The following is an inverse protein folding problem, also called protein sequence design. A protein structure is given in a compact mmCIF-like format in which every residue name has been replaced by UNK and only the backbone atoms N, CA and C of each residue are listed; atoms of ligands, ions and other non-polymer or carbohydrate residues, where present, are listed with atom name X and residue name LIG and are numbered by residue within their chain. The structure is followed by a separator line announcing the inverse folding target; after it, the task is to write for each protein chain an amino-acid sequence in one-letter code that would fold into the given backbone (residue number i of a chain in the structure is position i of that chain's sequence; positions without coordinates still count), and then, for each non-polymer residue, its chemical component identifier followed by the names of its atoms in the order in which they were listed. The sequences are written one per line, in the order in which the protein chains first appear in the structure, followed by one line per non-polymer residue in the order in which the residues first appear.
data_IF_864536038169
#
_entry.id   IF_864536038169
#
_cell.length_a   1.000
_cell.length_b   1.000
_cell.length_c   1.000
_cell.angle_alpha   90.00
_cell.angle_beta   90.00
_cell.angle_gamma   90.00
#
_symmetry.space_group_name_H-M   'P 1'
#
loop_
_entity.id
_entity.type
_entity.pdbx_description
1 polymer ?
#
# COMPACT_ATOMS: atom_id res chain seq x y z
N UNK A 1 -32.14 14.23 -16.72
CA UNK A 1 -31.93 13.38 -18.23
C UNK A 1 -30.64 12.07 -18.70
N UNK A 2 -31.18 10.73 -17.87
CA UNK A 2 -30.46 10.12 -17.87
C UNK A 2 -29.65 9.59 -19.30
N UNK A 3 -28.46 9.87 -20.30
CA UNK A 3 -27.84 9.22 -21.09
C UNK A 3 -27.98 7.71 -20.60
N UNK A 4 -28.85 6.83 -21.09
CA UNK A 4 -28.63 5.03 -21.14
C UNK A 4 -27.80 5.25 -22.24
N UNK A 5 -26.25 4.79 -21.70
CA UNK A 5 -25.34 4.19 -22.45
C UNK A 5 -26.01 2.72 -22.90
N UNK A 6 -26.15 3.22 -24.52
CA UNK A 6 -25.93 1.62 -25.06
C UNK A 6 -24.96 1.08 -25.31
N UNK A 7 -25.47 -0.63 -25.23
CA UNK A 7 -24.42 -1.28 -24.92
C UNK A 7 -24.24 -1.44 -26.23
N UNK A 8 -22.54 -1.31 -26.77
CA UNK A 8 -22.05 -1.47 -27.73
C UNK A 8 -21.71 -3.23 -28.23
N UNK A 9 -22.76 -3.21 -29.80
CA UNK A 9 -22.47 -4.71 -30.38
C UNK A 9 -23.74 -5.34 -29.13
N UNK A 10 -24.68 -4.71 -29.53
CA UNK A 10 -26.20 -5.55 -29.06
C UNK A 10 -26.37 -6.58 -29.66
N UNK A 11 -26.79 -5.84 -31.16
CA UNK A 11 -27.18 -6.51 -32.23
C UNK A 11 -26.39 -8.33 -32.44
N UNK A 12 -26.81 -8.84 -33.44
CA UNK A 12 -25.94 -10.25 -34.24
C UNK A 12 -25.04 -9.37 -35.34
N UNK A 13 -25.67 -8.70 -35.93
CA UNK A 13 -25.18 -7.89 -36.77
C UNK A 13 -24.36 -6.92 -36.93
N UNK A 14 -24.27 -6.05 -35.75
CA UNK A 14 -23.08 -5.68 -35.08
C UNK A 14 -21.89 -6.19 -34.57
N UNK A 15 -22.25 -7.84 -34.23
CA UNK A 15 -21.41 -8.73 -33.42
C UNK A 15 -20.55 -8.96 -34.48
N UNK A 16 -21.28 -9.56 -35.87
CA UNK A 16 -20.79 -10.37 -37.15
C UNK A 16 -19.99 -9.03 -37.51
N UNK A 17 -19.98 -7.78 -37.98
CA UNK A 17 -19.48 -6.75 -38.31
C UNK A 17 -18.12 -6.36 -37.93
N UNK A 18 -18.19 -6.05 -36.66
CA UNK A 18 -16.82 -6.12 -35.83
C UNK A 18 -16.10 -7.62 -35.64
N UNK A 19 -16.31 -8.67 -35.91
CA UNK A 19 -15.71 -10.34 -35.90
C UNK A 19 -15.18 -9.89 -37.15
N UNK A 20 -15.92 -9.78 -38.56
CA UNK A 20 -15.52 -9.34 -39.66
C UNK A 20 -14.03 -8.25 -39.74
N UNK A 21 -14.05 -7.37 -39.02
CA UNK A 21 -12.96 -6.10 -39.24
C UNK A 21 -12.06 -6.35 -37.85
N UNK A 22 -12.45 -8.05 -37.38
CA UNK A 22 -11.48 -7.56 -36.15
C UNK A 22 -11.01 -7.15 -35.12
N UNK A 23 -12.08 -6.49 -34.86
CA UNK A 23 -11.82 -4.98 -34.60
C UNK A 23 -11.77 -5.69 -32.41
N UNK A 24 -10.56 -4.69 -32.34
CA UNK A 24 -9.80 -5.16 -30.94
C UNK A 24 -10.77 -4.75 -29.92
N UNK A 25 -11.15 -3.36 -30.38
CA UNK A 25 -12.31 -3.12 -29.31
C UNK A 25 -13.37 -3.88 -28.65
N UNK A 26 -13.80 -4.52 -29.39
CA UNK A 26 -14.94 -5.65 -29.31
C UNK A 26 -14.27 -6.93 -28.35
N UNK A 27 -13.26 -7.01 -27.85
CA UNK A 27 -12.61 -8.24 -27.20
C UNK A 27 -13.25 -8.16 -25.74
N UNK A 28 -13.95 -9.17 -25.17
CA UNK A 28 -14.60 -8.96 -23.67
C UNK A 28 -15.75 -8.26 -23.48
N UNK A 29 -16.55 -8.04 -24.74
CA UNK A 29 -17.38 -7.30 -25.20
C UNK A 29 -18.86 -8.51 -25.22
N UNK A 30 -18.11 -9.75 -26.31
CA UNK A 30 -18.48 -10.72 -26.41
C UNK A 30 -17.85 -11.88 -27.27
N UNK A 31 -17.80 -13.27 -27.41
CA UNK A 31 -17.20 -14.39 -27.97
C UNK A 31 -18.15 -14.59 -28.54
N UNK A 32 -17.41 -15.67 -30.10
CA UNK A 32 -17.58 -16.06 -31.08
C UNK A 32 -17.21 -17.83 -31.27
N UNK A 33 -18.68 -18.83 -30.86
CA UNK A 33 -18.15 -19.82 -31.32
C UNK A 33 -18.28 -20.02 -33.10
N UNK A 34 -17.71 -21.72 -33.52
CA UNK A 34 -17.56 -22.20 -34.86
C UNK A 34 -18.10 -23.15 -35.06
N UNK A 35 -19.33 -23.52 -35.18
CA UNK A 35 -20.35 -24.70 -35.12
C UNK A 35 -19.49 -25.96 -35.98
N UNK A 36 -18.60 -25.56 -36.65
CA UNK A 36 -18.13 -26.84 -37.56
C UNK A 36 -16.63 -27.56 -36.73
N UNK A 37 -16.52 -26.59 -36.19
CA UNK A 37 -14.72 -26.64 -35.11
C UNK A 37 -15.38 -27.09 -33.64
N UNK A 38 -16.33 -26.74 -33.58
CA UNK A 38 -16.35 -26.78 -31.82
C UNK A 38 -15.80 -25.61 -31.37
N UNK A 39 -15.09 -24.51 -31.68
CA UNK A 39 -14.23 -24.08 -30.77
C UNK A 39 -14.35 -22.37 -30.99
N UNK A 40 -14.41 -21.91 -29.55
CA UNK A 40 -14.62 -20.30 -29.86
C UNK A 40 -13.55 -19.35 -28.96
N UNK A 41 -13.93 -18.39 -29.61
CA UNK A 41 -12.73 -17.23 -30.12
C UNK A 41 -13.09 -15.50 -29.28
N UNK A 42 -12.11 -15.18 -29.61
CA UNK A 42 -12.37 -13.46 -29.35
C UNK A 42 -12.80 -12.84 -30.99
N UNK A 43 -13.69 -11.34 -30.66
CA UNK A 43 -13.72 -11.11 -32.23
C UNK A 43 -12.37 -10.70 -32.95
N UNK A 44 -11.09 -10.06 -32.49
CA UNK A 44 -10.16 -9.77 -32.78
C UNK A 44 -9.32 -10.85 -33.27
N UNK A 45 -9.66 -12.04 -32.81
CA UNK A 45 -8.86 -13.38 -33.91
C UNK A 45 -8.36 -13.61 -34.55
N UNK A 46 -7.23 -13.76 -35.25
CA UNK A 46 -6.94 -13.91 -36.20
C UNK A 46 -6.80 -15.40 -36.88
N UNK A 47 -7.66 -16.23 -36.23
CA UNK A 47 -8.40 -17.37 -37.43
C UNK A 47 -8.32 -16.86 -38.45
N UNK A 48 -8.91 -18.12 -39.30
CA UNK A 48 -9.71 -17.85 -40.70
C UNK A 48 -11.07 -18.04 -40.14
N UNK A 49 -11.64 -16.42 -41.14
CA UNK A 49 -12.74 -15.97 -40.77
C UNK A 49 -13.86 -17.61 -41.40
N UNK A 50 -14.71 -17.75 -40.28
CA UNK A 50 -15.68 -19.07 -40.52
C UNK A 50 -16.75 -18.07 -41.33
N UNK A 51 -17.84 -19.16 -42.04
CA UNK A 51 -18.79 -18.46 -42.49
C UNK A 51 -20.20 -18.22 -41.60
N UNK A 52 -20.53 -17.03 -42.09
CA UNK A 52 -21.80 -16.46 -41.22
C UNK A 52 -22.52 -17.41 -40.06
N UNK A 53 -23.26 -18.56 -41.25
CA UNK A 53 -24.15 -19.43 -40.71
C UNK A 53 -23.16 -20.25 -39.68
N UNK A 54 -22.55 -20.91 -39.33
CA UNK A 54 -21.60 -21.41 -38.61
C UNK A 54 -21.25 -20.51 -38.01
N UNK A 55 -21.83 -19.30 -36.98
CA UNK A 55 -20.94 -18.44 -36.16
C UNK A 55 -22.28 -18.49 -34.91
N UNK A 56 -21.85 -19.07 -33.65
CA UNK A 56 -23.32 -18.50 -32.53
C UNK A 56 -22.05 -17.59 -31.55
N UNK A 57 -22.61 -16.55 -31.08
CA UNK A 57 -22.08 -15.28 -30.10
C UNK A 57 -22.86 -15.66 -28.97
N UNK A 58 -22.02 -15.26 -28.01
CA UNK A 58 -21.88 -15.78 -26.34
C UNK A 58 -21.61 -14.41 -25.84
N UNK A 59 -22.26 -13.97 -24.45
CA UNK A 59 -21.67 -12.60 -23.74
C UNK A 59 -20.19 -12.92 -22.88
N UNK A 60 -20.13 -14.39 -22.66
CA UNK A 60 -19.10 -14.96 -21.56
C UNK A 60 -18.69 -15.53 -22.08
N UNK A 61 -17.49 -16.06 -22.24
CA UNK A 61 -16.20 -17.33 -21.66
C UNK A 61 -17.23 -18.54 -21.59
N UNK A 62 -17.34 -18.44 -20.23
CA UNK A 62 -18.12 -19.84 -19.78
C UNK A 62 -19.60 -19.98 -20.69
N UNK A 63 -20.37 -19.12 -20.92
CA UNK A 63 -21.69 -19.54 -21.20
C UNK A 63 -20.86 -19.94 -22.78
N UNK A 64 -19.83 -20.06 -24.01
CA UNK A 64 -19.41 -20.74 -24.84
C UNK A 64 -19.11 -22.11 -24.49
N UNK A 65 -18.19 -22.19 -23.24
CA UNK A 65 -17.99 -23.42 -22.80
C UNK A 65 -19.29 -24.31 -22.57
N UNK A 66 -20.27 -23.74 -21.72
CA UNK A 66 -21.76 -24.62 -21.23
C UNK A 66 -22.13 -25.15 -22.47
N UNK A 67 -22.23 -24.11 -23.23
CA UNK A 67 -22.60 -24.99 -25.02
C UNK A 67 -21.68 -25.69 -25.73
N UNK A 68 -20.76 -25.78 -25.21
CA UNK A 68 -20.13 -27.25 -25.39
C UNK A 68 -18.63 -27.19 -26.49
N UNK A 69 -18.52 -25.47 -26.87
CA UNK A 69 -17.58 -25.11 -27.42
C UNK A 69 -15.83 -25.09 -26.78
N UNK A 70 -15.07 -25.56 -27.49
CA UNK A 70 -13.39 -25.41 -26.39
C UNK A 70 -12.68 -24.31 -27.35
N UNK A 71 -11.99 -23.81 -25.91
CA UNK A 71 -11.43 -22.97 -26.28
C UNK A 71 -10.09 -23.16 -27.54
N UNK A 72 -10.12 -21.47 -28.48
CA UNK A 72 -8.97 -21.40 -28.65
C UNK A 72 -7.51 -21.43 -28.95
N UNK A 73 -6.81 -21.97 -28.99
CA UNK A 73 -5.54 -22.30 -28.93
C UNK A 73 -4.87 -20.84 -29.07
N UNK A 74 -5.64 -20.39 -30.32
CA UNK A 74 -4.78 -19.22 -30.78
C UNK A 74 -4.74 -17.84 -29.79
N UNK A 75 -5.96 -17.82 -29.55
CA UNK A 75 -6.59 -16.32 -29.06
C UNK A 75 -7.33 -16.66 -27.34
N UNK A 76 -6.99 -18.04 -26.87
CA UNK A 76 -7.01 -18.85 -25.55
C UNK A 76 -8.44 -17.33 -24.82
N UNK A 77 -9.64 -17.71 -25.58
CA UNK A 77 -10.92 -16.58 -25.13
C UNK A 77 -10.79 -16.28 -24.01
N UNK A 78 -10.80 -17.43 -23.06
CA UNK A 78 -10.74 -17.64 -21.27
C UNK A 78 -9.79 -17.47 -20.98
N UNK A 79 -8.48 -17.13 -21.13
CA UNK A 79 -7.25 -16.83 -20.67
C UNK A 79 -7.28 -15.27 -20.54
N UNK A 80 -6.41 -14.40 -19.57
CA UNK A 80 -6.10 -13.28 -19.99
C UNK A 80 -5.50 -13.32 -21.45
N UNK A 81 -5.95 -11.54 -21.97
CA UNK A 81 -6.08 -11.28 -23.50
C UNK A 81 -4.17 -11.56 -23.69
N UNK A 82 -4.15 -11.78 -24.74
CA UNK A 82 -2.24 -12.65 -25.42
C UNK A 82 -1.77 -11.52 -24.66
N UNK A 83 -1.54 -9.98 -24.69
CA UNK A 83 -0.54 -9.32 -24.26
C UNK A 83 -0.39 -9.59 -23.03
N UNK A 84 -0.98 -9.50 -21.61
CA UNK A 84 -1.39 -9.64 -20.59
C UNK A 84 -0.74 -11.26 -20.25
N UNK A 85 -1.06 -12.27 -21.23
CA UNK A 85 -0.49 -13.63 -20.72
C UNK A 85 1.00 -13.76 -20.76
N UNK A 86 1.53 -12.88 -22.45
CA UNK A 86 2.94 -12.46 -22.22
C UNK A 86 3.58 -11.57 -21.22
N UNK A 87 2.57 -10.76 -20.47
CA UNK A 87 3.48 -10.40 -19.72
C UNK A 87 3.88 -10.68 -18.47
N UNK A 88 2.17 -11.56 -18.20
CA UNK A 88 2.59 -12.46 -16.77
C UNK A 88 3.35 -13.64 -16.78
N UNK A 89 3.60 -14.03 -17.58
CA UNK A 89 4.72 -14.93 -17.96
C UNK A 89 6.38 -14.25 -18.31
N UNK A 90 6.05 -13.29 -18.30
CA UNK A 90 7.27 -12.56 -18.27
C UNK A 90 7.90 -12.16 -16.64
N UNK A 91 6.32 -11.92 -16.07
CA UNK A 91 6.36 -11.70 -14.24
C UNK A 91 6.75 -12.71 -13.88
N UNK A 92 6.26 -13.91 -14.24
CA UNK A 92 6.52 -15.30 -13.79
C UNK A 92 8.28 -15.61 -13.80
N UNK A 93 8.74 -15.56 -15.19
CA UNK A 93 10.02 -16.08 -15.79
C UNK A 93 10.93 -14.89 -14.53
N UNK A 94 10.50 -13.93 -14.30
CA UNK A 94 11.42 -12.76 -13.37
C UNK A 94 11.30 -13.18 -12.14
N UNK A 95 9.97 -13.56 -11.62
CA UNK A 95 10.00 -13.94 -10.19
C UNK A 95 10.25 -15.49 -9.98
N UNK A 96 10.70 -16.39 -11.06
CA UNK A 96 10.84 -17.58 -10.76
C UNK A 96 12.44 -17.80 -9.63
N UNK A 97 13.41 -16.99 -10.03
CA UNK A 97 14.91 -16.44 -9.77
C UNK A 97 14.59 -14.89 -9.43
N UNK A 98 14.43 -14.67 -8.44
CA UNK A 98 14.95 -13.19 -8.08
C UNK A 98 16.38 -12.89 -8.25
N UNK A 99 17.56 -13.68 -7.80
CA UNK A 99 18.99 -13.78 -8.44
C UNK A 99 19.11 -13.57 -9.38
N UNK A 100 18.26 -13.97 -10.30
CA UNK A 100 19.26 -14.52 -12.03
C UNK A 100 18.43 -13.19 -12.34
N UNK A 101 19.71 -12.63 -13.60
CA UNK A 101 19.47 -11.49 -14.51
C UNK A 101 18.79 -12.13 -15.83
N UNK A 102 17.53 -11.58 -16.04
CA UNK A 102 17.21 -11.99 -17.20
C UNK A 102 17.79 -10.64 -18.20
N UNK A 103 17.81 -10.99 -19.40
CA UNK A 103 18.19 -9.42 -20.30
C UNK A 103 17.01 -9.76 -21.04
N UNK A 104 16.68 -8.45 -21.97
CA UNK A 104 15.73 -8.24 -22.11
C UNK A 104 15.37 -9.49 -23.76
N UNK A 105 16.22 -9.49 -23.94
CA UNK A 105 16.65 -10.76 -24.99
C UNK A 105 15.73 -12.12 -24.60
N UNK A 106 16.39 -12.46 -23.26
CA UNK A 106 15.88 -13.64 -22.73
C UNK A 106 15.03 -13.57 -22.38
N UNK A 107 14.39 -12.87 -21.86
CA UNK A 107 12.93 -12.91 -21.24
C UNK A 107 11.95 -12.81 -22.43
N UNK A 108 12.42 -12.02 -23.85
CA UNK A 108 11.91 -12.08 -24.73
C UNK A 108 11.35 -13.62 -25.56
N UNK A 109 12.84 -14.22 -25.20
CA UNK A 109 12.86 -15.51 -25.85
C UNK A 109 11.98 -16.41 -25.12
N UNK A 110 12.04 -16.17 -23.92
CA UNK A 110 11.23 -17.15 -22.74
C UNK A 110 9.00 -16.97 -22.91
N UNK A 111 8.77 -15.86 -23.56
CA UNK A 111 7.81 -15.25 -23.75
C UNK A 111 7.06 -15.06 -25.07
N UNK A 112 8.50 -15.68 -26.49
CA UNK A 112 7.64 -15.95 -27.67
C UNK A 112 7.30 -14.62 -28.19
N UNK A 113 8.21 -13.18 -28.02
CA UNK A 113 7.81 -12.27 -28.77
C UNK A 113 9.42 -11.21 -28.68
N UNK A 114 9.22 -10.05 -30.06
CA UNK A 114 10.70 -9.39 -29.93
C UNK A 114 10.84 -8.54 -28.31
N UNK A 115 12.05 -8.22 -28.31
CA UNK A 115 12.43 -7.40 -27.33
C UNK A 115 11.81 -6.02 -27.31
N UNK A 116 11.65 -5.50 -28.36
CA UNK A 116 11.17 -4.35 -28.36
C UNK A 116 9.33 -3.92 -28.01
N UNK A 117 8.71 -4.68 -28.69
CA UNK A 117 7.34 -5.51 -28.20
C UNK A 117 6.83 -5.63 -26.66
N UNK A 118 7.85 -6.65 -26.21
CA UNK A 118 8.12 -6.48 -24.75
C UNK A 118 8.16 -5.71 -23.96
N UNK A 119 9.43 -5.06 -24.38
CA UNK A 119 9.21 -3.52 -23.40
C UNK A 119 8.19 -2.39 -23.37
N UNK A 120 7.73 -2.50 -24.50
CA UNK A 120 6.88 -1.20 -24.63
C UNK A 120 5.54 -1.59 -23.73
N UNK A 121 5.09 -3.22 -23.85
CA UNK A 121 3.95 -4.06 -23.43
C UNK A 121 3.96 -4.55 -22.17
N UNK A 122 5.39 -4.31 -22.23
CA UNK A 122 5.53 -4.53 -19.95
C UNK A 122 5.18 -3.27 -19.46
N UNK A 123 5.92 -2.29 -20.30
CA UNK A 123 5.63 -0.91 -19.80
C UNK A 123 4.31 -0.18 -19.75
N UNK A 124 3.20 -0.63 -20.86
CA UNK A 124 2.18 -0.28 -20.87
C UNK A 124 1.35 -0.73 -19.33
N UNK A 125 1.26 -2.00 -18.97
CA UNK A 125 0.62 -3.20 -18.46
C UNK A 125 0.71 -2.76 -17.24
N UNK A 126 2.30 -3.37 -16.61
CA UNK A 126 2.88 -3.07 -15.57
C UNK A 126 3.41 -1.47 -14.47
N UNK A 127 3.38 -0.86 -15.85
CA UNK A 127 3.26 0.93 -15.42
C UNK A 127 5.47 1.24 -15.62
N UNK A 128 5.93 -0.09 -15.46
CA UNK A 128 7.51 0.12 -15.38
C UNK A 128 8.24 -1.11 -16.49
N UNK A 129 9.74 -1.08 -16.74
CA UNK A 129 10.17 -1.45 -17.79
C UNK A 129 9.87 -3.10 -16.75
N UNK A 130 10.68 -4.32 -17.71
CA UNK A 130 11.06 -5.80 -17.35
C UNK A 130 12.46 -5.25 -16.53
N UNK A 131 13.38 -4.26 -16.50
CA UNK A 131 14.20 -4.09 -16.30
C UNK A 131 14.63 -3.45 -14.53
N UNK A 132 13.43 -2.75 -14.59
CA UNK A 132 12.93 -1.41 -13.71
C UNK A 132 12.18 -2.56 -12.77
N UNK A 133 11.15 -3.30 -13.05
CA UNK A 133 10.75 -4.52 -12.50
C UNK A 133 11.52 -5.41 -11.79
N UNK A 134 12.44 -5.84 -12.22
CA UNK A 134 13.89 -7.45 -11.79
C UNK A 134 14.32 -5.82 -10.97
N UNK A 135 15.02 -4.70 -10.54
CA UNK A 135 15.46 -4.16 -10.19
C UNK A 135 14.41 -3.58 -8.78
N UNK A 136 13.55 -3.57 -8.57
CA UNK A 136 12.51 -3.27 -7.72
C UNK A 136 12.43 -4.95 -7.05
N UNK A 137 12.65 -5.60 -7.49
CA UNK A 137 11.93 -7.14 -6.55
C UNK A 137 13.82 -7.46 -6.22
N UNK A 138 14.63 -7.15 -6.39
CA UNK A 138 16.01 -7.03 -6.25
C UNK A 138 16.08 -6.23 -4.72
N UNK A 139 15.85 -5.06 -4.86
CA UNK A 139 15.61 -3.97 -4.51
C UNK A 139 14.11 -4.55 -2.87
N UNK A 140 13.68 -5.29 -3.32
CA UNK A 140 12.67 -5.96 -2.09
C UNK A 140 13.53 -7.16 -1.20
N UNK A 141 13.84 -7.68 -1.92
CA UNK A 141 15.02 -9.32 -1.34
C UNK A 141 15.76 -8.65 -0.75
N UNK A 142 17.00 -7.71 -1.01
CA UNK A 142 17.91 -6.36 -0.40
C UNK A 142 17.10 -6.06 1.06
N UNK A 143 16.07 -5.80 1.26
CA UNK A 143 15.38 -4.92 2.23
C UNK A 143 15.02 -6.01 3.49
N UNK A 144 14.34 -7.22 3.13
CA UNK A 144 13.96 -8.30 3.48
C UNK A 144 15.51 -9.26 4.20
N UNK A 145 16.10 -9.00 3.68
CA UNK A 145 17.49 -10.05 3.63
C UNK A 145 17.95 -9.03 5.19
N UNK A 146 17.63 -7.77 5.17
CA UNK A 146 18.65 -6.56 6.03
C UNK A 146 18.11 -6.73 7.12
N UNK A 147 16.48 -7.13 6.89
CA UNK A 147 15.56 -6.90 8.19
C UNK A 147 16.06 -8.00 8.99
N UNK A 148 16.29 -9.04 8.23
CA UNK A 148 16.50 -10.59 8.99
C UNK A 148 17.77 -10.32 10.37
N UNK A 149 18.85 -9.10 9.88
CA UNK A 149 20.23 -9.10 10.20
C UNK A 149 20.93 -9.89 9.72
N UNK A 150 20.75 -10.05 8.06
CA UNK A 150 21.97 -10.72 7.37
C UNK A 150 23.01 -9.54 7.24
N UNK A 151 24.13 -9.88 7.51
CA UNK A 151 25.66 -9.01 6.59
C UNK A 151 25.36 -8.25 5.30
N UNK A 152 25.60 -7.16 5.38
CA UNK A 152 25.17 -6.32 4.08
C UNK A 152 26.12 -6.77 2.47
N UNK A 153 27.23 -7.41 3.18
CA UNK A 153 27.60 -7.86 1.88
C UNK A 153 27.05 -9.10 1.30
N UNK A 154 27.08 -9.80 2.40
CA UNK A 154 25.80 -11.45 2.01
C UNK A 154 24.48 -10.63 1.66
N UNK A 155 23.46 -10.00 2.07
CA UNK A 155 22.21 -9.35 1.55
C UNK A 155 22.73 -9.05 0.10
N UNK A 156 23.79 -8.50 -0.30
CA UNK A 156 23.39 -7.84 -1.48
C UNK A 156 24.02 -9.02 -2.08
N UNK A 157 24.71 -9.80 -1.89
CA UNK A 157 25.00 -11.06 -2.74
C UNK A 157 24.10 -12.01 -3.22
N UNK A 158 22.60 -11.73 -2.39
CA UNK A 158 21.31 -12.68 -1.72
C UNK A 158 20.70 -11.74 -3.14
N UNK A 159 21.09 -10.73 -3.04
CA UNK A 159 19.75 -9.78 -3.65
C UNK A 159 20.26 -9.96 -5.11
N UNK A 160 21.40 -10.62 -5.72
CA UNK A 160 21.83 -10.25 -6.87
C UNK A 160 22.18 -9.53 -8.13
N UNK A 161 23.23 -8.59 -6.87
CA UNK A 161 23.83 -7.35 -6.82
C UNK A 161 25.07 -7.74 -7.63
N UNK A 162 26.06 -8.94 -7.29
CA UNK A 162 27.06 -9.51 -7.73
C UNK A 162 28.16 -9.01 -7.35
N UNK A 163 28.20 -7.34 -6.78
CA UNK A 163 29.29 -6.44 -5.78
C UNK A 163 28.28 -5.39 -4.93
N UNK A 164 28.78 -4.78 -3.77
CA UNK A 164 28.83 -3.68 -3.84
C UNK A 164 28.94 -2.46 -4.39
N UNK A 165 29.53 -2.49 -5.59
CA UNK A 165 30.05 -1.32 -6.03
C UNK A 165 29.16 -0.95 -7.08
N UNK A 166 28.33 -2.51 -7.76
CA UNK A 166 27.52 -2.34 -8.72
C UNK A 166 25.86 -1.81 -7.95
N UNK A 167 25.78 -2.19 -7.02
CA UNK A 167 24.97 -1.73 -6.17
C UNK A 167 24.82 -0.34 -6.37
N UNK A 168 25.67 0.07 -6.07
CA UNK A 168 26.07 1.99 -5.87
C UNK A 168 25.69 2.80 -7.28
N UNK A 169 26.00 1.83 -7.76
CA UNK A 169 25.88 2.40 -9.57
C UNK A 169 25.11 2.06 -10.59
N UNK A 170 24.16 1.66 -10.11
CA UNK A 170 22.57 1.10 -11.06
C UNK A 170 21.59 1.67 -10.04
N UNK A 171 21.52 2.11 -8.95
CA UNK A 171 20.59 1.96 -8.29
C UNK A 171 19.72 3.56 -8.34
N UNK A 172 20.40 4.64 -8.52
CA UNK A 172 19.66 6.07 -8.91
C UNK A 172 18.81 5.67 -10.15
N UNK A 173 19.16 5.21 -10.93
CA UNK A 173 18.57 5.18 -12.29
C UNK A 173 17.23 4.35 -12.48
N UNK A 174 17.37 3.43 -11.48
CA UNK A 174 16.24 2.13 -11.91
C UNK A 174 15.23 1.88 -11.01
N UNK A 175 15.67 2.40 -9.82
CA UNK A 175 14.56 2.32 -8.66
C UNK A 175 13.78 3.76 -8.35
N UNK A 176 14.31 5.21 -9.29
CA UNK A 176 13.36 6.23 -9.11
C UNK A 176 13.70 7.17 -7.74
N UNK A 177 14.47 6.17 -6.76
CA UNK A 177 15.46 6.36 -5.73
C UNK A 177 16.39 6.70 -5.82
N UNK A 178 17.43 7.45 -5.03
CA UNK A 178 18.28 7.36 -4.31
C UNK A 178 18.60 6.82 -3.01
N UNK A 179 19.65 5.77 -3.81
CA UNK A 179 19.88 4.36 -2.30
C UNK A 179 20.43 5.53 -0.90
N UNK A 180 20.58 6.55 -0.83
CA UNK A 180 21.08 7.67 -0.25
C UNK A 180 19.32 7.88 0.87
N UNK A 181 18.41 7.84 0.16
CA UNK A 181 17.51 8.50 0.76
C UNK A 181 16.80 7.01 1.68
N UNK A 182 16.94 5.75 1.18
CA UNK A 182 16.65 4.37 1.94
C UNK A 182 17.48 3.98 2.88
N UNK A 183 19.31 4.22 2.38
CA UNK A 183 20.34 4.42 3.46
C UNK A 183 20.12 4.94 5.49
N UNK A 184 19.28 6.20 5.25
CA UNK A 184 19.25 7.01 6.10
C UNK A 184 18.84 6.62 7.18
N UNK A 185 17.26 5.37 7.84
CA UNK A 185 16.63 5.44 8.17
C UNK A 185 16.33 6.87 9.34
N UNK A 186 16.28 8.00 8.87
CA UNK A 186 15.88 8.97 9.53
C UNK A 186 17.77 9.36 9.91
N UNK A 187 18.76 9.28 9.42
CA UNK A 187 19.91 9.72 10.01
C UNK A 187 19.57 10.87 9.36
N UNK A 188 20.65 12.36 9.96
CA UNK A 188 20.04 13.52 10.04
C UNK A 188 19.03 14.31 9.80
N UNK A 189 18.08 13.17 10.15
CA UNK A 189 16.39 14.45 10.87
C UNK A 189 16.29 14.12 12.08
N UNK A 190 15.77 15.03 12.73
CA UNK A 190 15.17 14.85 13.72
C UNK A 190 13.38 14.62 13.88
N UNK A 191 13.41 13.32 14.67
CA UNK A 191 11.77 12.84 14.54
C UNK A 191 11.08 13.14 16.19
N UNK A 192 10.39 14.47 16.20
CA UNK A 192 9.80 14.75 17.04
C UNK A 192 8.86 13.63 17.13
N UNK A 193 7.90 12.63 18.50
CA UNK A 193 7.46 11.96 18.89
C UNK A 193 6.51 11.98 19.79
N UNK A 194 5.51 11.63 20.01
CA UNK A 194 4.28 11.48 21.13
C UNK A 194 3.36 10.44 21.23
N UNK A 195 2.72 9.61 22.15
CA UNK A 195 1.86 8.67 22.15
C UNK A 195 0.72 9.44 23.22
N UNK A 196 -0.47 9.01 23.19
CA UNK A 196 -1.47 9.09 23.82
C UNK A 196 -2.46 8.00 24.13
N UNK A 197 -3.62 7.37 24.95
CA UNK A 197 -4.72 7.31 25.09
C UNK A 197 -5.54 7.52 24.21
N UNK A 198 -6.34 6.16 23.42
CA UNK A 198 -6.95 6.94 22.29
C UNK A 198 -8.39 5.78 22.71
N UNK A 199 -9.64 5.85 21.91
CA UNK A 199 -10.75 4.72 22.00
C UNK A 199 -10.56 3.75 21.36
N UNK A 200 -9.12 3.59 20.64
CA UNK A 200 -8.18 2.58 19.93
C UNK A 200 -7.03 1.94 20.57
N UNK A 201 -7.05 2.38 21.86
CA UNK A 201 -5.52 2.04 22.45
C UNK A 201 -4.73 2.78 21.96
N UNK A 202 -3.54 2.98 22.30
CA UNK A 202 -2.84 4.07 22.12
C UNK A 202 -2.64 4.69 20.82
N UNK A 203 -2.17 5.59 20.29
CA UNK A 203 -1.86 6.48 19.14
C UNK A 203 -0.31 6.72 19.64
N UNK A 204 0.59 6.39 18.32
CA UNK A 204 1.52 7.32 18.45
C UNK A 204 1.58 8.07 17.08
N UNK A 205 1.90 9.45 17.17
CA UNK A 205 2.01 10.53 16.24
C UNK A 205 4.08 10.64 16.23
N UNK A 206 4.42 10.67 15.06
CA UNK A 206 5.95 11.21 14.27
C UNK A 206 5.36 12.38 13.53
N UNK A 207 6.48 13.30 13.74
CA UNK A 207 7.13 14.37 12.97
C UNK A 207 8.48 14.80 12.42
N UNK A 208 8.43 15.05 11.27
CA UNK A 208 9.78 15.75 10.93
C UNK A 208 9.66 17.13 11.00
N UNK A 209 10.81 18.32 10.50
CA UNK A 209 10.42 19.80 10.12
C UNK A 209 9.66 20.05 8.98
N UNK A 210 9.51 18.57 8.25
CA UNK A 210 8.15 19.11 7.39
C UNK A 210 6.89 18.78 7.26
N UNK A 211 6.90 17.62 7.94
CA UNK A 211 5.57 17.60 8.74
C UNK A 211 5.10 16.07 9.51
N UNK A 212 4.04 15.07 9.31
CA UNK A 212 4.21 14.01 9.70
C UNK A 212 4.44 12.65 8.72
N UNK A 213 4.93 12.07 9.38
CA UNK A 213 5.43 11.03 8.94
C UNK A 213 5.02 9.96 9.34
N UNK A 214 4.87 10.03 10.53
CA UNK A 214 4.28 8.44 10.91
C UNK A 214 2.80 8.64 11.67
N UNK A 215 1.65 8.21 11.54
CA UNK A 215 0.55 8.15 12.67
C UNK A 215 0.37 6.33 12.98
N UNK A 216 0.31 5.72 14.11
CA UNK A 216 -0.22 4.19 14.12
C UNK A 216 -0.55 3.83 15.57
N UNK A 217 -1.48 3.16 15.46
CA UNK A 217 -1.85 2.61 16.94
C UNK A 217 -1.57 1.22 17.26
N UNK A 218 -2.02 1.16 18.43
CA UNK A 218 -1.01 0.28 19.31
C UNK A 218 -1.39 -0.03 20.33
N UNK A 219 -1.80 -1.77 21.13
CA UNK A 219 -1.97 -1.20 22.80
C UNK A 219 -1.17 -0.86 23.59
N UNK A 220 -0.24 -0.63 23.75
CA UNK A 220 1.41 -0.51 24.43
C UNK A 220 2.19 0.88 24.02
N UNK A 221 2.12 1.86 24.65
CA UNK A 221 3.03 3.06 24.31
C UNK A 221 4.64 2.93 23.94
N UNK A 222 5.05 2.02 24.70
CA UNK A 222 6.55 1.94 25.01
C UNK A 222 7.05 0.93 23.12
N UNK A 223 6.11 0.15 23.41
CA UNK A 223 5.80 -0.83 21.95
C UNK A 223 5.80 0.15 20.73
N UNK A 224 5.05 0.80 20.49
CA UNK A 224 4.91 1.70 19.42
C UNK A 224 6.10 3.14 18.71
N UNK A 225 6.79 3.33 20.55
CA UNK A 225 7.79 3.76 20.42
C UNK A 225 9.21 3.27 20.30
N UNK A 226 9.12 1.85 20.35
CA UNK A 226 9.95 0.85 19.75
C UNK A 226 10.04 0.55 18.40
N UNK A 227 9.05 0.23 17.98
CA UNK A 227 8.84 -0.07 16.49
C UNK A 227 9.20 1.68 15.69
N UNK A 228 8.83 2.57 16.37
CA UNK A 228 9.60 4.08 15.79
C UNK A 228 11.09 3.67 15.85
N UNK A 229 11.68 3.38 16.73
CA UNK A 229 12.89 3.27 16.86
C UNK A 229 13.45 2.78 15.73
N UNK A 230 13.07 1.40 15.57
CA UNK A 230 13.49 0.45 14.75
C UNK A 230 13.50 0.94 13.13
N UNK A 231 12.05 1.77 12.62
CA UNK A 231 11.90 2.59 11.78
C UNK A 231 12.86 3.58 11.21
N UNK A 232 13.03 4.38 12.16
CA UNK A 232 13.79 5.57 12.41
C UNK A 232 14.95 5.42 13.21
N UNK A 233 15.84 4.04 13.13
CA UNK A 233 17.28 3.94 13.53
C UNK A 233 18.51 4.44 13.63
N UNK A 234 18.32 5.85 13.13
CA UNK A 234 19.57 6.94 12.92
C UNK A 234 19.31 8.31 13.01
N UNK A 235 17.87 7.91 13.14
CA UNK A 235 17.28 9.75 13.20
C UNK A 235 17.64 10.01 14.59
N UNK A 236 17.40 10.95 15.26
CA UNK A 236 17.40 11.81 16.48
C UNK A 236 15.87 11.83 16.64
N UNK A 237 15.65 10.50 17.61
CA UNK A 237 14.00 10.55 18.17
C UNK A 237 14.22 11.22 19.45
N UNK A 238 13.16 12.52 19.29
CA UNK A 238 13.15 13.32 20.53
C UNK A 238 11.49 13.32 21.02
N UNK A 239 11.31 12.65 22.23
CA UNK A 239 9.62 12.65 22.73
C UNK A 239 8.81 14.08 22.72
N UNK A 240 8.03 15.02 22.44
CA UNK A 240 8.05 15.71 22.46
C UNK A 240 5.91 15.94 22.51
N UNK A 241 5.75 15.75 23.41
CA UNK A 241 4.09 15.99 23.78
C UNK A 241 3.35 17.29 23.36
N UNK A 242 4.08 18.20 23.79
CA UNK A 242 3.85 19.43 23.61
C UNK A 242 3.56 19.73 22.12
N UNK A 243 4.75 19.82 21.27
CA UNK A 243 4.72 19.32 19.89
C UNK A 243 4.11 19.19 18.86
N UNK A 244 3.79 17.65 19.30
CA UNK A 244 2.43 16.64 19.46
C UNK A 244 1.30 16.70 19.53
N UNK A 245 0.83 17.68 20.64
CA UNK A 245 -0.41 17.92 20.97
C UNK A 245 -1.50 18.20 20.37
N UNK A 246 -1.12 19.37 19.20
CA UNK A 246 -2.03 19.74 18.02
C UNK A 246 -2.48 18.96 17.38
N UNK A 247 -1.70 17.82 16.57
CA UNK A 247 -2.05 16.66 15.90
C UNK A 247 -2.72 15.09 16.66
N UNK A 248 -2.10 15.28 17.61
CA UNK A 248 -3.15 14.19 18.52
C UNK A 248 -4.67 14.51 19.01
N UNK A 249 -4.73 15.49 19.32
CA UNK A 249 -6.29 16.46 19.60
C UNK A 249 -6.56 16.14 17.88
N UNK A 250 -6.18 16.27 16.57
CA UNK A 250 -6.70 16.12 15.24
C UNK A 250 -7.33 14.76 15.92
N UNK A 251 -6.50 13.58 15.97
CA UNK A 251 -6.61 11.94 15.82
C UNK A 251 -8.23 11.91 16.91
N UNK A 252 -7.74 12.63 18.03
CA UNK A 252 -9.00 12.31 19.01
C UNK A 252 -10.21 13.01 18.31
N UNK A 253 -9.84 14.21 18.25
CA UNK A 253 -11.38 14.90 17.53
C UNK A 253 -12.03 13.93 16.13
N UNK A 254 -11.10 13.06 15.71
CA UNK A 254 -11.55 12.67 14.20
C UNK A 254 -12.34 10.95 15.17
N UNK A 255 -11.50 10.24 15.78
CA UNK A 255 -11.94 8.97 16.42
C UNK A 255 -13.45 9.15 17.43
N UNK A 256 -13.81 11.01 18.19
CA UNK A 256 -15.23 11.09 18.50
C UNK A 256 -16.27 11.87 17.48
N UNK A 257 -15.53 11.66 16.28
CA UNK A 257 -16.51 12.12 15.16
C UNK A 257 -16.75 13.64 14.75
N UNK A 258 -16.33 14.33 16.00
CA UNK A 258 -15.99 15.84 16.06
C UNK A 258 -15.00 16.56 14.67
N UNK A 259 -14.63 15.65 14.27
CA UNK A 259 -13.94 15.74 13.05
C UNK A 259 -13.79 14.81 11.99
N UNK A 260 -14.44 15.00 10.53
CA UNK A 260 -14.54 14.07 9.44
C UNK A 260 -13.33 13.88 8.72
N UNK A 261 -12.19 15.45 8.46
CA UNK A 261 -11.54 15.28 7.76
C UNK A 261 -9.79 15.67 8.42
N UNK A 262 -8.74 15.09 7.84
CA UNK A 262 -7.55 15.69 8.28
C UNK A 262 -6.67 16.67 7.65
N UNK A 263 -6.21 17.80 7.37
CA UNK A 263 -5.40 18.70 7.25
C UNK A 263 -4.21 18.68 7.88
N UNK A 264 -3.45 17.75 7.66
CA UNK A 264 -1.84 17.32 8.15
C UNK A 264 -1.09 17.44 7.31
N UNK A 265 -0.23 17.81 7.35
CA UNK A 265 1.30 18.28 6.68
C UNK A 265 2.06 17.32 6.50
N UNK A 266 2.11 15.72 5.36
CA UNK A 266 2.38 15.00 5.56
C UNK A 266 3.68 15.22 4.69
N UNK A 267 4.85 14.08 5.24
CA UNK A 267 6.07 13.85 5.06
C UNK A 267 6.40 12.39 4.98
N UNK A 268 5.82 11.83 3.91
CA UNK A 268 5.69 10.91 3.56
C UNK A 268 6.39 10.37 1.96
N UNK A 269 7.30 9.34 2.42
CA UNK A 269 7.86 8.67 0.83
C UNK A 269 7.58 8.25 0.56
N UNK A 270 6.77 8.14 -1.03
CA UNK A 270 6.30 6.83 -1.57
C UNK A 270 6.45 6.99 -2.80
N UNK A 271 6.30 5.43 -3.73
CA UNK A 271 6.94 5.23 -5.23
C UNK A 271 5.61 5.90 -5.86
N UNK A 272 5.51 6.10 -6.79
CA UNK A 272 4.57 7.03 -7.87
C UNK A 272 3.43 6.17 -7.86
N UNK A 273 3.34 4.67 -7.87
CA UNK A 273 1.92 3.84 -7.29
C UNK A 273 1.21 3.78 -6.13
N UNK A 274 2.46 4.28 -4.93
CA UNK A 274 1.37 4.24 -3.93
C UNK A 274 1.13 5.40 -3.95
N UNK A 275 1.72 6.51 -3.92
CA UNK A 275 1.34 7.81 -4.15
C UNK A 275 0.09 7.78 -4.62
N UNK A 276 -0.56 7.55 -6.04
CA UNK A 276 -1.91 7.74 -6.89
C UNK A 276 -2.83 6.85 -5.72
N UNK A 277 -2.50 5.62 -5.51
CA UNK A 277 -3.19 4.50 -4.39
C UNK A 277 -3.31 5.38 -3.11
N UNK A 278 -2.70 6.08 -2.42
CA UNK A 278 -2.92 6.73 -1.02
C UNK A 278 -4.12 8.20 -1.67
N UNK A 279 -3.66 8.96 -2.60
CA UNK A 279 -4.21 9.78 -2.95
C UNK A 279 -5.71 9.36 -3.30
N UNK A 280 -6.03 8.02 -4.01
CA UNK A 280 -6.75 7.54 -4.09
C UNK A 280 -7.82 7.53 -2.74
N UNK A 281 -7.03 6.89 -2.06
CA UNK A 281 -7.90 6.74 -0.33
C UNK A 281 -8.44 7.68 0.14
N UNK A 282 -7.31 8.68 0.11
CA UNK A 282 -7.84 10.10 0.72
C UNK A 282 -9.27 10.66 0.08
N UNK A 283 -9.50 10.18 -1.05
CA UNK A 283 -10.76 10.34 -2.09
C UNK A 283 -12.40 10.07 -1.37
N UNK A 284 -12.12 8.41 -0.57
CA UNK A 284 -12.58 7.88 -0.01
C UNK A 284 -14.00 8.66 0.71
N UNK A 285 -14.88 9.43 1.26
CA UNK A 285 -15.42 10.11 2.00
C UNK A 285 -15.60 9.19 3.60
N UNK A 286 -16.15 10.12 4.48
CA UNK A 286 -16.42 9.64 5.74
C UNK A 286 -17.22 9.20 5.61
N UNK A 287 -17.19 7.46 6.07
CA UNK A 287 -18.49 6.87 6.53
C UNK A 287 -18.75 6.17 5.26
N UNK A 288 -17.62 6.03 3.97
CA UNK A 288 -18.02 5.45 2.53
C UNK A 288 -16.70 4.51 2.82
N UNK A 289 -17.18 3.13 2.51
CA UNK A 289 -15.64 2.06 1.97
C UNK A 289 -16.00 2.23 -0.16
N UNK A 290 -14.58 1.44 -0.32
CA UNK A 290 -14.72 0.99 -1.45
C UNK A 290 -13.89 0.21 -1.31
N UNK A 291 -14.11 -1.32 -2.91
CA UNK A 291 -13.45 -2.54 -2.86
C UNK A 291 -11.68 -2.07 -3.00
N UNK A 292 -11.05 -3.38 -3.07
CA UNK A 292 -9.59 -2.83 -3.55
C UNK A 292 -9.71 -3.03 -5.26
N UNK A 293 -10.88 -3.42 -5.67
CA UNK A 293 -11.02 -3.27 -7.10
C UNK A 293 -11.14 -2.02 -7.77
N UNK A 294 -12.24 -1.42 -6.68
CA UNK A 294 -12.55 0.28 -7.40
C UNK A 294 -11.49 0.67 -7.46
N UNK A 295 -10.31 0.66 -6.52
CA UNK A 295 -9.08 1.80 -6.10
C UNK A 295 -8.48 1.54 -7.09
N UNK A 296 -8.58 -0.03 -7.76
CA UNK A 296 -7.36 -0.48 -8.66
C UNK A 296 -7.96 0.02 -9.82
N UNK A 297 -9.58 0.22 -9.92
CA UNK A 297 -9.76 0.76 -11.14
C UNK A 297 -10.06 2.80 -11.17
N UNK A 298 -10.33 3.62 -10.48
CA UNK A 298 -9.70 4.23 -10.08
C UNK A 298 -8.10 5.33 -10.17
N UNK A 299 -7.15 4.54 -10.36
CA UNK A 299 -5.83 4.43 -10.22
C UNK A 299 -5.27 4.41 -11.40
N UNK A 300 -6.52 3.94 -12.55
CA UNK A 300 -5.90 3.19 -13.87
C UNK A 300 -5.11 2.31 -14.06
N UNK A 301 -5.56 1.46 -13.09
CA UNK A 301 -5.11 0.18 -12.96
C UNK A 301 -5.44 -1.38 -12.65
N UNK A 302 -6.58 -1.64 -13.15
CA UNK A 302 -8.17 -2.41 -12.60
C UNK A 302 -6.88 -3.61 -12.37
N UNK A 303 -6.40 -3.92 -12.90
CA UNK A 303 -5.46 -5.78 -12.53
C UNK A 303 -4.60 -5.31 -11.57
N UNK A 304 -4.42 -4.48 -10.86
CA UNK A 304 -3.24 -4.40 -9.53
C UNK A 304 -4.19 -4.60 -8.10
N UNK A 305 -5.07 -4.92 -8.61
CA UNK A 305 -5.83 -5.46 -6.75
C UNK A 305 -5.07 -5.66 -5.50
N UNK A 306 -3.77 -6.52 -6.35
CA UNK A 306 -2.76 -6.76 -4.64
C UNK A 306 -2.30 -5.74 -4.92
N UNK A 307 -1.60 -5.27 -5.77
CA UNK A 307 -0.69 -4.07 -5.79
C UNK A 307 -0.75 -3.01 -4.79
N UNK A 308 -2.70 -2.60 -5.03
CA UNK A 308 -2.91 -1.59 -4.08
C UNK A 308 -3.34 -2.55 -2.81
N UNK A 309 -3.34 -3.29 -2.76
CA UNK A 309 -3.47 -4.36 -1.22
C UNK A 309 -2.57 -3.83 -0.33
N UNK A 310 -1.50 -3.67 -0.83
CA UNK A 310 0.34 -3.87 -0.76
C UNK A 310 0.44 -2.76 -0.11
N UNK A 311 0.25 -1.90 -0.86
CA UNK A 311 0.03 -0.17 -0.76
C UNK A 311 -0.64 0.45 0.38
N UNK A 312 -2.11 0.02 0.67
CA UNK A 312 -2.53 -0.28 1.74
C UNK A 312 -2.18 -0.67 2.72
N UNK A 313 -1.80 -1.92 2.79
CA UNK A 313 -0.80 -2.38 3.75
C UNK A 313 0.72 -1.33 4.65
N UNK A 314 0.99 -1.20 3.82
CA UNK A 314 2.16 0.11 3.35
C UNK A 314 2.22 1.26 4.25
N UNK A 315 0.64 1.50 4.55
CA UNK A 315 0.32 3.01 4.40
C UNK A 315 0.89 3.48 6.00
N UNK A 316 2.11 4.72 6.18
CA UNK A 316 2.45 5.00 7.72
C UNK A 316 1.61 5.85 8.69
N UNK A 317 0.82 6.54 8.00
CA UNK A 317 -0.33 7.02 8.92
C UNK A 317 -1.77 7.08 8.47
N UNK A 318 -2.00 6.27 9.90
CA UNK A 318 -3.62 6.11 9.86
C UNK A 318 -3.89 7.03 10.07
N UNK A 319 -5.37 7.06 9.94
CA UNK A 319 -6.48 8.12 9.41
C UNK A 319 -6.39 8.99 8.34
N UNK A 320 -5.67 9.49 8.40
CA UNK A 320 -4.67 10.68 7.65
C UNK A 320 -5.28 10.72 5.97
N UNK A 321 -4.21 8.65 5.65
CA UNK A 321 -4.72 8.47 4.79
C UNK A 321 -5.60 7.04 4.73
N UNK A 322 -7.10 7.01 4.89
CA UNK A 322 -7.82 6.09 5.12
C UNK A 322 -7.79 4.79 4.73
N UNK A 323 -6.93 4.51 4.55
CA UNK A 323 -6.74 2.91 4.45
C UNK A 323 -7.72 1.83 4.94
N UNK A 324 -8.44 1.87 6.41
CA UNK A 324 -9.38 1.24 6.78
C UNK A 324 -10.37 1.34 6.13
N UNK A 325 -10.90 2.03 5.28
CA UNK A 325 -12.34 2.20 4.22
C UNK A 325 -12.27 1.50 2.82
N UNK A 326 -10.93 0.60 3.01
CA UNK A 326 -11.10 -0.23 1.77
C UNK A 326 -11.24 -1.35 2.31
N UNK A 327 -12.17 -2.21 1.78
CA UNK A 327 -12.79 -3.33 1.76
C UNK A 327 -12.43 -4.81 1.40
N UNK A 328 -12.84 -6.07 1.19
CA UNK A 328 -12.51 -6.78 0.06
C UNK A 328 -14.50 -6.33 -0.14
N UNK A 329 -14.25 -6.70 -2.07
CA UNK A 329 -15.66 -7.44 -2.76
C UNK A 329 -16.64 -7.93 -1.66
N UNK A 330 -17.68 -7.41 -1.67
CA UNK A 330 -18.81 -8.17 -0.57
C UNK A 330 -18.44 -7.44 0.61
N UNK A 331 -17.94 -6.78 1.33
CA UNK A 331 -17.67 -5.88 2.19
C UNK A 331 -17.10 -6.38 3.68
N UNK A 332 -15.93 -7.49 2.97
CA UNK A 332 -15.82 -8.86 4.24
C UNK A 332 -14.06 -7.46 4.40
N UNK A 333 -14.05 -7.46 6.15
CA UNK A 333 -12.80 -7.51 6.47
C UNK A 333 -11.76 -7.90 6.34
N UNK A 334 -10.69 -7.42 5.61
CA UNK A 334 -9.31 -8.19 5.40
C UNK A 334 -8.09 -7.03 5.13
N UNK A 335 -6.94 -7.04 5.76
CA UNK A 335 -5.89 -6.19 6.31
C UNK A 335 -6.01 -5.40 6.63
N UNK A 336 -5.34 -4.97 8.17
CA UNK A 336 -5.00 -4.10 8.11
C UNK A 336 -3.82 -3.84 9.27
N UNK A 337 -2.80 -3.03 8.83
CA UNK A 337 -1.80 -2.83 9.73
C UNK A 337 -1.81 -2.99 11.48
N UNK A 338 -2.57 -2.44 11.59
CA UNK A 338 -2.95 -2.10 13.41
C UNK A 338 -4.00 -3.30 13.66
N UNK A 339 -4.57 -4.28 13.19
CA UNK A 339 -5.68 -5.17 13.54
C UNK A 339 -6.53 -5.60 13.19
N UNK A 340 -7.47 -6.21 12.81
CA UNK A 340 -8.69 -6.03 12.52
C UNK A 340 -9.92 -5.42 13.21
N UNK A 341 -9.60 -5.68 14.60
CA UNK A 341 -11.00 -5.26 15.62
C UNK A 341 -10.55 -3.69 15.18
N UNK A 342 -9.22 -3.18 15.37
CA UNK A 342 -9.55 -1.58 14.86
C UNK A 342 -10.02 -1.03 13.74
N UNK A 343 -9.71 -1.67 12.77
CA UNK A 343 -10.48 -1.19 11.55
C UNK A 343 -12.30 -1.32 11.43
N UNK A 344 -12.59 -2.40 12.12
CA UNK A 344 -13.91 -2.99 12.36
C UNK A 344 -14.72 -1.85 12.90
N UNK A 345 -13.79 -1.37 14.53
CA UNK A 345 -14.20 -0.21 15.62
C UNK A 345 -14.25 1.10 14.60
N UNK A 346 -13.21 1.52 13.46
CA UNK A 346 -13.44 2.35 12.55
C UNK A 346 -14.63 2.86 11.99
N UNK A 347 -14.48 1.76 10.96
CA UNK A 347 -15.95 1.64 9.99
C UNK A 347 -17.11 1.80 10.69
N UNK A 348 -17.36 0.80 11.98
CA UNK A 348 -18.41 1.40 12.83
C UNK A 348 -19.27 3.15 13.30
N UNK A 349 -17.78 3.26 13.94
CA UNK A 349 -17.93 4.46 14.27
C UNK A 349 -18.14 5.99 13.35
N UNK A 350 -17.39 5.59 11.79
CA UNK A 350 -17.94 6.86 10.87
C UNK A 350 -18.98 6.30 10.07
N UNK A 351 -20.16 4.75 10.08
CA UNK A 351 -20.98 4.61 9.37
C UNK A 351 -22.10 5.11 10.62
N UNK A 352 -22.01 5.26 11.69
CA UNK A 352 -23.07 5.69 12.48
C UNK A 352 -22.92 7.26 12.47
N UNK A 353 -21.96 7.84 12.38
CA UNK A 353 -22.19 9.03 12.74
C UNK A 353 -22.40 9.68 11.29
N UNK A 354 -22.02 9.42 9.96
CA UNK A 354 -22.33 9.51 8.32
C UNK A 354 -24.17 9.72 8.76
N UNK A 355 -24.81 8.43 9.30
CA UNK A 355 -25.89 8.79 9.43
C UNK A 355 -26.90 9.32 10.09
N UNK A 356 -26.23 10.12 10.96
CA UNK A 356 -26.88 11.43 12.48
C UNK A 356 -26.77 12.51 11.42
N UNK A 357 -26.11 12.70 10.30
CA UNK A 357 -26.11 14.48 9.59
C UNK A 357 -27.20 14.78 8.67
N UNK A 358 -28.01 13.54 8.58
CA UNK A 358 -29.76 13.65 8.13
C UNK A 358 -30.49 14.13 8.78
N UNK A 359 -30.66 14.43 10.16
CA UNK A 359 -31.69 14.87 11.09
C UNK A 359 -30.61 16.07 12.02
N UNK A 360 -31.28 17.47 11.48
CA UNK A 360 -30.99 18.74 12.17
C UNK A 360 -30.10 19.30 12.80
N UNK A 361 -29.10 19.70 12.02
CA UNK A 361 -28.10 20.92 12.36
C UNK A 361 -28.89 22.04 13.29
N UNK A 362 -29.68 22.09 14.45
CA UNK A 362 -30.84 23.02 14.45
C UNK A 362 -31.49 23.48 16.47
N UNK A 363 -30.07 22.52 17.21
CA UNK A 363 -30.38 22.91 18.40
C UNK A 363 -28.87 22.30 18.98
N UNK A 364 -28.08 22.97 19.56
CA UNK A 364 -27.11 22.67 20.96
C UNK A 364 -25.47 23.62 20.81
N UNK A 365 -25.91 25.01 20.82
CA UNK A 365 -24.86 25.56 21.31
C UNK A 365 -25.20 26.27 23.19
N UNK A 366 -24.70 25.46 24.08
CA UNK A 366 -23.92 26.12 24.82
C UNK A 366 -22.56 25.44 25.38
N UNK A 367 -21.86 25.67 26.03
CA UNK A 367 -20.19 25.52 26.01
C UNK A 367 -19.98 25.07 27.87
N UNK A 368 -19.10 24.71 27.95
CA UNK A 368 -18.13 24.50 28.62
C UNK A 368 -17.02 24.39 28.75
N UNK A 369 -15.74 24.73 29.50
CA UNK A 369 -14.22 24.76 28.82
C UNK A 369 -13.84 23.48 30.02
N UNK A 370 -13.03 23.25 29.17
CA UNK A 370 -12.17 22.04 30.05
C UNK A 370 -10.92 22.54 31.15
N UNK A 371 -10.65 22.84 32.30
CA UNK A 371 -9.87 23.42 32.97
C UNK A 371 -8.48 22.29 32.68
N UNK A 372 -7.46 23.17 32.20
CA UNK A 372 -5.93 22.73 32.42
C UNK A 372 -5.61 22.25 33.48
N UNK A 373 -5.38 21.00 34.21
CA UNK A 373 -4.94 20.94 35.40
C UNK A 373 -2.92 20.74 35.10
N UNK A 374 -2.55 21.97 35.50
CA UNK A 374 -1.03 21.73 35.65
C UNK A 374 -1.04 21.48 36.79
N UNK A 375 0.04 20.33 37.12
CA UNK A 375 0.31 20.27 38.21
C UNK A 375 1.95 20.19 38.12
N UNK A 376 2.71 20.90 38.53
CA UNK A 376 4.17 21.55 38.56
C UNK A 376 4.84 20.36 39.63
N UNK A 377 6.38 20.29 39.32
CA UNK A 377 7.19 19.82 39.96
C UNK A 377 7.55 20.55 40.58
N UNK A 378 7.51 20.25 41.92
CA UNK A 378 7.89 21.20 42.76
C UNK A 378 9.65 20.40 43.82
N UNK A 379 10.94 20.76 43.28
CA UNK A 379 12.14 21.01 43.90
C UNK A 379 11.74 21.78 45.34
N UNK A 380 12.28 21.31 46.03
CA UNK A 380 12.89 22.03 47.54
C UNK A 380 14.11 21.67 47.81
N UNK A 381 14.88 22.31 47.57
CA UNK A 381 16.48 22.74 48.81
C UNK A 381 16.16 23.12 49.59
N UNK A 382 16.96 23.05 50.75
CA UNK A 382 17.57 22.98 52.05
C UNK A 382 16.59 24.60 53.10
N UNK A 383 16.63 23.69 54.06
CA UNK A 383 16.82 25.07 55.29
C UNK A 383 17.00 23.95 56.79
N UNK A 384 18.05 23.92 57.02
CA UNK A 384 18.71 24.32 58.50
C UNK A 384 17.61 23.43 59.63
N UNK A 385 18.23 23.18 60.61
CA UNK A 385 17.83 23.03 62.35
C UNK A 385 18.48 21.76 63.11
N UNK A 386 19.45 22.51 63.79
CA UNK A 386 19.99 21.93 65.15
C UNK A 386 19.29 20.74 66.01
N UNK A 387 19.83 19.19 66.28
CA UNK A 387 19.93 18.97 67.68
C UNK A 387 20.89 17.56 67.78
N UNK A 388 21.56 17.95 68.79
CA UNK A 388 22.42 16.66 69.58
C UNK A 388 21.11 15.67 69.78
N UNK A 389 21.93 14.05 69.96
CA UNK A 389 22.93 13.85 70.84
C UNK A 389 23.07 11.86 70.43
N UNK A 390 24.55 12.29 71.00
CA UNK A 390 25.10 10.49 71.61
C UNK A 390 24.82 9.17 71.15
N UNK A 391 26.13 8.42 70.38
CA UNK A 391 26.60 7.69 71.12
C UNK A 391 27.48 7.00 70.66
N UNK A 392 28.82 6.50 71.19
CA UNK A 392 29.94 5.52 71.14
C UNK A 392 30.30 4.96 70.09
N UNK A 393 31.48 5.60 70.07
CA UNK A 393 32.59 5.02 69.44
C UNK A 393 33.08 3.58 70.13
N UNK A 394 33.98 2.57 69.46
CA UNK A 394 35.20 2.30 68.31
C UNK A 394 35.29 0.80 68.76
N UNK A 395 35.87 0.01 67.85
CA UNK A 395 37.43 0.11 67.87
C UNK A 395 38.00 0.05 66.44
N UNK A 396 38.99 0.49 65.98
CA UNK A 396 39.96 0.51 64.89
C UNK A 396 40.61 -0.47 64.19
N UNK A 397 41.25 -0.71 63.55
CA UNK A 397 41.68 -0.27 62.49
C UNK A 397 42.58 -1.37 61.46
N UNK A 398 42.48 -1.28 60.06
CA UNK A 398 44.17 -2.07 59.11
C UNK A 398 44.17 -1.27 58.04
N UNK A 399 44.74 -0.45 57.85
CA UNK A 399 46.52 -0.35 56.96
C UNK A 399 46.36 -1.34 55.75
N UNK A 400 46.45 -0.32 55.08
CA UNK A 400 47.59 -0.35 53.76
C UNK A 400 47.90 -1.33 52.52
N UNK A 401 47.88 -0.83 51.19
CA UNK A 401 48.76 -1.19 50.25
C UNK A 401 48.28 -2.36 49.08
N UNK A 402 47.82 -1.69 48.01
CA UNK A 402 49.03 -1.94 46.75
C UNK A 402 48.51 -1.90 45.64
N UNK A 403 49.02 -1.18 44.83
CA UNK A 403 49.02 -1.49 43.36
C UNK A 403 48.15 -0.76 42.32
#
# INVERSE_FOLDING_TARGET
MNRTVTPAWSTDAERWDALTQRDPHADGAFFYGVKTTGVFCRPSCASRQPRRENVDFFATADAARTAGYRECKRCQPGGLPRELEIVNRACAALDADPQQRLTLAQLSDAVHVSPFHLQRLFKRVVGVSPRQYQAAQRGAALREALHRGTDVTRATVDAGFGSPSRMYESAPTELGMAPSAYRRKGAGLTVHYASAPTALGFVLVAATAKGICKIGFGDDAAALATELRGEFANAELVEDAARLAPFIAQVDAYLHGTRQRFDLPLDIDATAFRQRVWDALRRIPYGETRSYSDIAEAVGSPRAVRAVASACASNPVALAIPCHRVVQKGGALAGYRWGLPRKAALLDAEAHRAGVEGVDASAAHTAAPLRVQANAVVTATAATGKSKAKSSTPPTPNLDHAA
#
